data_IF_273105573235
#
_entry.id   IF_273105573235
#
_cell.length_a   1.000
_cell.length_b   1.000
_cell.length_c   1.000
_cell.angle_alpha   90.00
_cell.angle_beta   90.00
_cell.angle_gamma   90.00
#
_symmetry.space_group_name_H-M   'P 1'
#
loop_
_entity.id
_entity.type
_entity.pdbx_description
1 polymer ?
#
# COMPACT_ATOMS: atom_id res chain seq x y z
N UNK A 1 -0.14 33.22 -0.68
CA UNK A 1 1.35 32.88 -1.46
C UNK A 1 0.55 32.34 -2.54
N UNK A 2 0.54 32.63 -3.82
CA UNK A 2 0.17 32.73 -5.30
C UNK A 2 1.57 32.06 -5.86
N UNK A 3 1.55 30.51 -5.77
CA UNK A 3 2.90 30.12 -6.16
C UNK A 3 2.61 30.16 -8.13
N UNK A 4 3.50 30.78 -9.10
CA UNK A 4 3.06 30.55 -10.11
C UNK A 4 3.03 29.59 -10.82
N UNK A 5 2.36 29.00 -11.64
CA UNK A 5 1.99 27.41 -12.23
C UNK A 5 3.12 27.76 -13.55
N UNK A 6 4.04 28.21 -13.36
CA UNK A 6 4.77 28.65 -15.20
C UNK A 6 6.04 27.61 -15.24
N UNK A 7 6.61 26.81 -13.87
CA UNK A 7 7.74 26.16 -14.06
C UNK A 7 7.33 24.44 -13.66
N UNK A 8 5.98 24.24 -13.39
CA UNK A 8 6.00 22.36 -12.22
C UNK A 8 6.06 21.70 -14.34
N UNK A 9 6.64 20.92 -13.71
CA UNK A 9 6.77 19.77 -15.23
C UNK A 9 4.83 19.31 -15.30
N UNK A 10 4.41 18.16 -16.34
CA UNK A 10 3.61 17.58 -16.25
C UNK A 10 2.74 16.61 -15.27
N UNK A 11 4.36 15.67 -14.72
CA UNK A 11 3.97 15.24 -13.76
C UNK A 11 3.78 15.45 -12.76
N UNK A 12 4.30 16.83 -12.01
CA UNK A 12 3.91 17.69 -11.08
C UNK A 12 2.48 18.17 -10.97
N UNK A 13 1.97 18.52 -11.94
CA UNK A 13 0.52 19.25 -12.03
C UNK A 13 -0.04 17.97 -12.23
N UNK A 14 -0.09 16.90 -12.81
CA UNK A 14 -0.92 15.66 -12.55
C UNK A 14 -1.00 14.99 -11.07
N UNK A 15 0.51 15.08 -10.37
CA UNK A 15 0.03 14.85 -9.32
C UNK A 15 -0.59 15.96 -8.13
N UNK A 16 -0.46 17.20 -8.08
CA UNK A 16 -1.35 18.29 -7.29
C UNK A 16 -2.72 17.82 -8.14
N UNK A 17 -2.79 17.78 -8.82
CA UNK A 17 -4.22 17.81 -9.76
C UNK A 17 -5.16 16.55 -8.92
N UNK A 18 -4.67 15.15 -8.39
CA UNK A 18 -4.79 13.78 -8.32
C UNK A 18 -5.26 14.08 -6.95
N UNK A 19 -4.25 14.51 -5.89
CA UNK A 19 -4.55 15.05 -4.53
C UNK A 19 -5.57 15.86 -3.86
N UNK A 20 -5.59 16.41 -5.24
CA UNK A 20 -6.68 17.81 -4.94
C UNK A 20 -8.38 17.30 -5.29
N UNK A 21 -8.69 16.47 -6.50
CA UNK A 21 -9.30 16.27 -6.67
C UNK A 21 -9.65 15.05 -5.58
N UNK A 22 -9.00 14.86 -4.46
CA UNK A 22 -9.64 13.87 -3.26
C UNK A 22 -9.91 14.94 -2.10
N UNK A 23 -8.58 15.65 -1.89
CA UNK A 23 -9.12 16.51 -0.70
C UNK A 23 -8.97 17.97 -1.08
N UNK A 24 -10.32 18.46 0.08
CA UNK A 24 -10.22 19.84 -0.58
C UNK A 24 -9.56 21.41 0.21
N UNK A 25 -8.98 20.64 0.95
CA UNK A 25 -7.66 21.21 1.67
C UNK A 25 -6.56 20.01 2.34
N UNK A 26 -5.57 20.92 2.56
CA UNK A 26 -4.27 19.66 3.37
C UNK A 26 -4.53 18.86 4.95
N UNK A 27 -5.30 19.41 5.31
CA UNK A 27 -5.75 19.55 6.81
C UNK A 27 -4.92 18.02 7.29
N UNK A 28 -5.49 17.07 7.21
CA UNK A 28 -5.35 15.57 7.37
C UNK A 28 -4.12 15.35 6.57
N UNK A 29 -3.84 15.93 5.71
CA UNK A 29 -2.49 15.12 5.27
C UNK A 29 -1.47 15.99 5.99
N UNK A 30 -1.54 17.37 6.35
CA UNK A 30 -0.70 17.49 7.41
C UNK A 30 -0.32 17.02 8.93
N UNK A 31 -1.83 16.56 9.18
CA UNK A 31 -1.61 15.78 10.42
C UNK A 31 -1.00 14.02 10.15
N UNK A 32 -1.14 13.70 8.95
CA UNK A 32 -0.17 12.44 8.79
C UNK A 32 1.25 12.95 8.43
N UNK A 33 1.83 13.99 8.20
CA UNK A 33 2.94 14.49 7.83
C UNK A 33 3.52 14.78 9.39
N UNK A 34 2.82 15.68 10.13
CA UNK A 34 3.39 15.57 11.91
C UNK A 34 3.86 14.46 12.40
N UNK A 35 2.85 12.92 12.30
CA UNK A 35 2.94 11.73 12.59
C UNK A 35 4.41 10.81 12.16
N UNK A 36 4.86 11.68 11.00
CA UNK A 36 5.86 10.88 10.34
C UNK A 36 5.12 10.55 9.37
N UNK A 37 4.13 9.87 8.84
CA UNK A 37 3.13 9.12 7.98
C UNK A 37 3.42 9.86 6.51
N UNK A 38 3.43 9.02 5.61
CA UNK A 38 3.16 9.59 4.10
C UNK A 38 2.12 8.68 3.47
N UNK A 39 1.16 9.21 3.55
CA UNK A 39 0.07 8.41 2.78
C UNK A 39 0.30 8.05 1.14
N UNK A 40 -0.27 7.40 0.64
CA UNK A 40 0.34 6.97 -0.51
C UNK A 40 -1.55 6.23 -1.22
N UNK A 41 -1.31 6.95 -2.32
CA UNK A 41 -2.27 6.41 -3.73
C UNK A 41 -1.83 5.68 -4.18
N UNK A 42 -2.47 4.35 -4.33
CA UNK A 42 -2.42 3.35 -5.40
C UNK A 42 -3.37 2.86 -6.08
N UNK A 43 -2.71 2.53 -6.93
CA UNK A 43 -4.24 2.44 -8.80
C UNK A 43 -3.52 2.37 -9.59
N UNK A 44 -3.74 1.30 -10.63
CA UNK A 44 -2.96 0.95 -12.03
C UNK A 44 -3.77 2.93 -13.11
N UNK A 45 -4.25 3.40 -12.56
CA UNK A 45 -4.82 4.50 -13.76
C UNK A 45 -4.36 5.75 -13.34
N UNK A 46 -3.79 6.26 -12.48
CA UNK A 46 -3.43 7.21 -11.43
C UNK A 46 -3.41 8.70 -12.65
N UNK A 47 -2.02 8.06 -13.51
CA UNK A 47 -1.53 9.12 -14.53
C UNK A 47 -2.62 9.16 -15.62
N UNK A 48 -3.46 8.28 -15.94
CA UNK A 48 -4.24 7.89 -17.25
C UNK A 48 -5.66 9.04 -16.72
N UNK A 49 -5.92 8.92 -15.28
CA UNK A 49 -6.83 9.53 -15.21
C UNK A 49 -6.58 10.95 -15.06
N UNK A 50 -5.20 11.94 -15.30
CA UNK A 50 -4.48 12.75 -14.54
C UNK A 50 -4.89 13.26 -15.88
N UNK A 51 -4.72 12.41 -16.97
CA UNK A 51 -4.17 13.08 -18.14
C UNK A 51 -5.65 13.10 -19.25
N UNK A 52 -6.95 12.49 -18.68
CA UNK A 52 -7.96 12.15 -18.97
C UNK A 52 -8.23 11.31 -20.15
N UNK A 53 -7.11 10.71 -20.11
CA UNK A 53 -7.72 9.45 -21.05
C UNK A 53 -8.59 8.52 -20.30
N UNK A 54 -8.20 8.10 -19.34
CA UNK A 54 -9.78 7.74 -18.08
C UNK A 54 -10.61 8.55 -17.27
N UNK A 55 -11.48 8.34 -17.26
CA UNK A 55 -13.02 9.30 -16.72
C UNK A 55 -12.83 8.98 -15.33
N UNK A 56 -12.62 7.11 -15.09
CA UNK A 56 -13.06 7.02 -13.62
C UNK A 56 -11.43 6.02 -13.16
N UNK A 57 -11.05 6.80 -12.08
CA UNK A 57 -9.99 5.68 -11.20
C UNK A 57 -10.56 5.18 -9.64
N UNK A 58 -9.91 3.97 -10.01
CA UNK A 58 -10.24 3.17 -8.58
C UNK A 58 -8.62 3.44 -7.41
N UNK A 59 -8.90 3.19 -6.60
CA UNK A 59 -7.20 3.72 -5.50
C UNK A 59 -7.56 3.23 -4.44
N UNK A 60 -6.47 2.96 -3.34
CA UNK A 60 -6.87 2.56 -2.20
C UNK A 60 -6.02 3.73 -1.99
N UNK A 61 -6.34 4.16 -0.02
CA UNK A 61 -4.96 4.91 0.37
C UNK A 61 -4.69 4.27 1.32
N UNK A 62 -3.53 4.46 1.24
CA UNK A 62 -3.10 3.87 1.99
C UNK A 62 -1.90 4.84 3.25
N UNK A 63 -2.02 4.17 4.83
CA UNK A 63 -1.16 4.81 5.76
C UNK A 63 -0.56 3.97 6.41
N UNK A 64 1.26 3.83 6.71
CA UNK A 64 2.04 2.72 7.28
C UNK A 64 1.48 3.70 8.54
N UNK A 65 0.07 3.53 9.60
CA UNK A 65 -0.05 4.36 10.94
C UNK A 65 0.31 2.95 11.80
N UNK A 66 1.75 2.63 12.48
CA UNK A 66 1.81 1.57 13.50
C UNK A 66 1.38 2.03 14.43
N UNK A 67 1.59 3.21 14.90
CA UNK A 67 0.97 3.69 16.21
C UNK A 67 -0.45 3.86 16.04
N UNK A 68 -1.56 3.87 15.51
CA UNK A 68 -2.75 4.09 14.74
C UNK A 68 -2.95 5.15 15.61
N UNK A 69 -2.28 6.51 15.45
CA UNK A 69 -2.61 7.91 15.63
C UNK A 69 -3.52 8.39 14.80
N UNK A 70 -3.85 7.50 12.93
CA UNK A 70 -4.42 8.86 12.47
C UNK A 70 -5.95 7.96 12.55
N UNK A 71 -5.91 6.72 13.13
CA UNK A 71 -7.35 6.23 13.34
C UNK A 71 -7.91 7.14 14.64
N UNK A 72 -7.63 7.59 15.24
CA UNK A 72 -8.11 8.15 16.26
C UNK A 72 -8.56 9.60 15.80
N UNK A 73 -8.48 10.25 14.80
CA UNK A 73 -8.97 11.47 13.80
C UNK A 73 -9.44 10.89 12.50
N UNK A 74 -9.86 9.62 13.12
CA UNK A 74 -11.28 9.36 11.65
C UNK A 74 -11.87 10.36 11.00
N UNK A 75 -12.53 11.44 11.58
CA UNK A 75 -13.92 12.00 10.98
C UNK A 75 -13.01 13.52 10.38
N UNK A 76 -11.60 14.18 10.30
CA UNK A 76 -10.90 14.70 10.26
C UNK A 76 -10.25 14.41 8.51
N UNK A 77 -10.01 13.13 8.24
CA UNK A 77 -10.12 12.13 6.74
C UNK A 77 -11.00 12.93 6.18
N UNK A 78 -12.62 12.52 6.28
CA UNK A 78 -13.54 12.83 5.70
C UNK A 78 -14.04 14.05 5.76
N UNK A 79 -13.61 14.70 7.01
CA UNK A 79 -14.01 16.35 6.49
C UNK A 79 -13.10 17.62 5.94
N UNK A 80 -11.81 16.84 5.55
CA UNK A 80 -10.57 16.89 4.64
C UNK A 80 -10.94 16.34 2.87
N UNK A 81 -11.64 15.90 2.79
CA UNK A 81 -12.32 15.31 1.68
C UNK A 81 -13.19 16.61 0.86
N UNK A 82 -13.19 15.98 -0.93
CA UNK A 82 -13.78 17.27 -1.72
C UNK A 82 -15.26 16.87 -0.93
N UNK A 83 -15.89 18.07 -1.12
CA UNK A 83 -17.46 17.92 -0.35
C UNK A 83 -18.47 17.47 -0.97
N UNK A 84 -18.44 16.79 -2.64
CA UNK A 84 -19.22 15.94 -3.24
C UNK A 84 -18.63 14.64 -3.44
N UNK A 85 -18.91 13.70 -2.00
CA UNK A 85 -18.52 13.05 -1.97
C UNK A 85 -19.78 11.42 -1.16
N UNK A 86 -19.50 10.49 -1.75
CA UNK A 86 -20.78 9.68 -1.13
C UNK A 86 -19.81 8.13 -0.15
N UNK A 87 -19.79 7.90 0.83
CA UNK A 87 -18.98 7.29 1.85
C UNK A 87 -19.85 6.35 1.84
N UNK A 88 -19.49 4.80 1.46
CA UNK A 88 -19.80 3.11 1.46
C UNK A 88 -19.25 2.68 2.80
N UNK A 89 -20.10 2.21 3.78
CA UNK A 89 -19.76 1.69 5.03
C UNK A 89 -19.15 -0.19 5.30
N UNK A 90 -20.28 0.06 3.98
CA UNK A 90 -19.59 -1.83 3.73
C UNK A 90 -18.51 -2.04 3.12
N UNK A 91 -18.13 -1.78 2.17
CA UNK A 91 -17.34 -1.71 1.64
C UNK A 91 -15.92 -0.18 1.74
N UNK A 92 -15.97 0.46 2.73
CA UNK A 92 -15.10 1.31 3.17
C UNK A 92 -14.62 2.37 1.56
N UNK A 93 -15.25 2.59 0.87
CA UNK A 93 -15.00 3.15 -0.38
C UNK A 93 -15.24 4.79 0.04
N UNK A 94 -14.83 5.81 -0.53
CA UNK A 94 -15.27 7.15 -0.91
C UNK A 94 -15.64 7.57 -2.25
N UNK A 95 -16.84 7.82 -2.90
CA UNK A 95 -16.83 7.24 -4.45
C UNK A 95 -17.07 9.32 -4.21
N UNK A 96 -16.34 9.83 -5.26
CA UNK A 96 -16.42 11.13 -5.68
C UNK A 96 -16.90 11.60 -6.73
N UNK A 97 -18.01 12.78 -6.94
CA UNK A 97 -18.58 12.78 -8.27
C UNK A 97 -17.70 12.92 -9.22
N UNK A 98 -16.20 13.18 -9.14
CA UNK A 98 -15.10 13.78 -10.28
C UNK A 98 -14.98 12.14 -10.80
N UNK A 99 -15.35 11.12 -10.58
CA UNK A 99 -15.47 9.49 -10.98
C UNK A 99 -13.80 8.68 -10.57
N UNK A 100 -13.56 9.23 -9.34
CA UNK A 100 -12.59 8.48 -8.68
C UNK A 100 -13.55 7.89 -7.96
N UNK A 101 -12.60 6.54 -7.36
CA UNK A 101 -13.59 5.91 -6.11
C UNK A 101 -12.16 5.41 -4.84
N UNK A 102 -12.18 5.82 -4.32
CA UNK A 102 -11.51 5.38 -3.19
C UNK A 102 -11.34 4.45 -1.76
N UNK A 103 -10.53 3.55 -1.61
CA UNK A 103 -10.87 2.85 -0.67
C UNK A 103 -10.05 3.35 0.69
N UNK A 104 -10.68 3.37 1.33
CA UNK A 104 -9.85 4.22 2.77
C UNK A 104 -9.88 3.04 3.95
N UNK A 105 -9.88 1.61 3.39
CA UNK A 105 -10.52 0.71 4.70
C UNK A 105 -9.11 0.93 5.81
N UNK A 106 -7.58 0.89 5.59
CA UNK A 106 -6.51 0.88 6.27
C UNK A 106 -6.91 2.29 7.52
N UNK A 107 -7.07 3.25 6.87
CA UNK A 107 -7.33 4.48 8.10
C UNK A 107 -8.31 3.86 9.04
N UNK A 108 -9.23 3.84 8.03
CA UNK A 108 -11.13 3.36 9.00
C UNK A 108 -10.92 2.34 10.26
N UNK A 109 -10.02 1.03 9.86
CA UNK A 109 -9.64 -0.17 10.43
C UNK A 109 -8.58 0.23 11.37
N UNK A 110 -7.84 0.57 11.07
CA UNK A 110 -6.19 0.37 11.37
C UNK A 110 -5.72 -0.83 11.34
N UNK A 111 -5.87 -1.08 9.83
CA UNK A 111 -5.31 -2.69 9.94
C UNK A 111 -4.38 -2.72 9.00
N UNK A 112 -3.74 -4.11 9.11
CA UNK A 112 -2.55 -4.41 8.28
C UNK A 112 -2.93 -5.27 6.52
N UNK A 113 -4.19 -5.81 7.38
CA UNK A 113 -5.08 -6.56 5.83
C UNK A 113 -5.83 -6.07 5.52
N UNK A 114 -5.98 -5.63 4.35
CA UNK A 114 -7.15 -5.15 3.59
C UNK A 114 -8.03 -6.33 2.63
N UNK A 115 -9.10 -6.07 2.77
CA UNK A 115 -10.26 -7.46 2.40
C UNK A 115 -10.91 -6.48 1.34
N UNK A 116 -11.03 -6.67 0.17
CA UNK A 116 -11.59 -6.06 -1.02
C UNK A 116 -12.25 -7.30 -1.68
N UNK A 117 -13.25 -7.20 -2.74
CA UNK A 117 -14.29 -8.26 -3.50
C UNK A 117 -13.22 -8.04 -4.82
N UNK A 118 -12.75 -7.72 -5.40
CA UNK A 118 -11.71 -7.08 -6.88
C UNK A 118 -10.64 -6.45 -6.63
N UNK A 119 -9.64 -7.50 -6.17
CA UNK A 119 -8.42 -7.38 -5.84
C UNK A 119 -7.68 -6.47 -7.67
N UNK A 120 -8.18 -7.45 -8.61
CA UNK A 120 -7.73 -7.45 -9.95
C UNK A 120 -8.10 -5.54 -10.49
N UNK A 121 -8.98 -5.20 -9.58
CA UNK A 121 -8.99 -3.31 -10.03
C UNK A 121 -7.53 -2.68 -9.22
N UNK A 122 -6.76 -3.35 -9.04
CA UNK A 122 -5.56 -2.68 -8.62
C UNK A 122 -4.53 -2.54 -9.17
N UNK A 123 -4.51 -3.50 -10.51
CA UNK A 123 -3.50 -3.81 -11.27
C UNK A 123 -4.24 -3.23 -12.64
N UNK A 124 -3.06 -2.76 -13.47
CA UNK A 124 -3.36 -2.75 -15.25
C UNK A 124 -3.53 -3.74 -15.74
N UNK A 125 -4.91 -3.61 -16.30
CA UNK A 125 -5.70 -5.04 -17.65
C UNK A 125 -3.94 -5.83 -18.02
N UNK A 126 -4.50 -7.13 -17.86
CA UNK A 126 -3.54 -8.46 -18.27
C UNK A 126 -2.05 -7.83 -17.93
N UNK A 127 -1.75 -7.26 -16.28
CA UNK A 127 -0.85 -7.01 -15.97
C UNK A 127 -0.10 -7.34 -14.65
N UNK A 128 0.75 -7.58 -14.09
CA UNK A 128 0.81 -7.65 -12.52
C UNK A 128 1.63 -6.37 -11.88
N UNK A 129 1.09 -5.23 -13.04
CA UNK A 129 1.67 -4.01 -12.83
C UNK A 129 0.33 -2.80 -12.17
N UNK A 130 0.70 -2.03 -11.08
CA UNK A 130 0.00 -0.73 -10.52
C UNK A 130 1.10 0.41 -10.51
N UNK A 131 0.31 1.47 -10.45
CA UNK A 131 1.23 3.04 -9.71
C UNK A 131 0.18 3.40 -8.42
N UNK A 132 1.66 4.04 -8.46
CA UNK A 132 1.77 4.90 -7.03
C UNK A 132 1.98 6.38 -6.91
N UNK A 133 1.12 7.03 -6.06
CA UNK A 133 1.44 8.57 -6.14
C UNK A 133 1.75 8.77 -4.34
N UNK A 134 2.90 9.26 -3.60
CA UNK A 134 2.91 9.45 -2.24
C UNK A 134 2.88 11.40 -2.25
N UNK A 135 2.13 11.65 -1.04
CA UNK A 135 1.84 13.17 -0.63
C UNK A 135 2.91 13.66 -0.89
N UNK A 136 4.31 13.95 0.00
CA UNK A 136 5.21 14.11 0.25
C UNK A 136 6.41 13.48 -0.94
N UNK A 137 6.01 13.84 -2.30
CA UNK A 137 7.27 13.19 -3.27
C UNK A 137 8.30 14.46 -3.70
N UNK A 138 9.30 14.53 -3.68
CA UNK A 138 10.43 15.75 -3.98
C UNK A 138 10.09 15.44 -5.24
N UNK A 139 9.94 14.62 -6.40
CA UNK A 139 9.70 14.49 -7.52
C UNK A 139 8.44 14.84 -7.89
N UNK A 140 7.34 14.64 -7.32
CA UNK A 140 5.75 14.70 -7.32
C UNK A 140 5.78 13.46 -8.40
N UNK A 141 5.96 12.57 -8.73
CA UNK A 141 5.92 11.76 -9.88
C UNK A 141 5.50 10.11 -9.22
N UNK A 142 4.37 9.82 -10.49
CA UNK A 142 3.72 8.53 -10.52
C UNK A 142 4.97 7.50 -10.69
N UNK A 143 4.72 6.39 -9.75
CA UNK A 143 5.80 5.56 -9.62
C UNK A 143 5.39 4.39 -10.14
N UNK A 144 6.10 3.48 -11.06
CA UNK A 144 5.14 2.04 -11.24
C UNK A 144 5.72 1.51 -10.25
N UNK A 145 5.02 0.40 -9.87
CA UNK A 145 5.00 -1.34 -9.50
C UNK A 145 4.92 -2.26 -9.97
N UNK A 146 5.85 -2.85 -10.75
CA UNK A 146 6.12 -4.19 -10.97
C UNK A 146 6.68 -5.65 -10.53
N UNK A 147 6.59 -6.49 -10.66
CA UNK A 147 7.38 -7.82 -10.03
C UNK A 147 8.98 -7.21 -9.75
N UNK A 148 9.61 -7.16 -8.79
CA UNK A 148 9.10 -8.25 -7.69
C UNK A 148 8.22 -7.78 -6.38
N UNK A 149 7.91 -6.53 -6.39
CA UNK A 149 7.74 -5.41 -5.40
C UNK A 149 5.71 -6.10 -5.13
N UNK A 150 5.41 -6.97 -5.82
CA UNK A 150 3.82 -7.92 -5.62
C UNK A 150 4.12 -9.54 -5.16
N UNK A 151 4.01 -9.57 -4.49
CA UNK A 151 4.12 -10.75 -3.95
C UNK A 151 2.92 -11.59 -4.16
N UNK A 152 2.33 -12.65 -4.87
CA UNK A 152 1.77 -13.39 -4.96
C UNK A 152 1.71 -14.90 -3.77
N UNK A 153 0.46 -15.23 -2.86
CA UNK A 153 0.42 -16.28 -1.81
C UNK A 153 0.47 -17.68 -2.46
N UNK A 154 -0.57 -17.57 -3.77
CA UNK A 154 -0.87 -19.13 -4.59
C UNK A 154 -0.19 -18.68 -5.69
N UNK A 155 0.30 -20.07 -6.51
CA UNK A 155 0.62 -20.13 -7.75
C UNK A 155 0.36 -18.47 -8.34
N UNK A 156 0.73 -18.07 -9.62
CA UNK A 156 0.80 -16.94 -10.50
C UNK A 156 -0.51 -17.07 -10.82
N UNK A 157 -2.01 -17.86 -11.18
CA UNK A 157 -2.93 -17.65 -11.45
C UNK A 157 -3.40 -16.13 -10.89
N UNK A 158 -3.90 -15.18 -11.57
CA UNK A 158 -4.47 -14.16 -11.60
C UNK A 158 -5.67 -13.32 -10.77
N UNK A 159 -6.14 -15.28 -10.02
CA UNK A 159 -7.69 -15.06 -9.24
C UNK A 159 -7.15 -15.41 -7.37
N UNK A 160 -5.85 -15.79 -7.58
CA UNK A 160 -5.43 -15.67 -6.31
C UNK A 160 -5.74 -14.59 -5.42
N UNK A 161 -7.09 -15.16 -4.53
CA UNK A 161 -7.11 -14.42 -3.56
C UNK A 161 -6.63 -13.57 -2.42
N UNK A 162 -5.28 -13.26 -2.37
CA UNK A 162 -4.07 -12.91 -1.39
C UNK A 162 -2.82 -12.65 -2.56
N UNK A 163 -2.62 -11.23 -1.94
CA UNK A 163 -1.35 -10.53 -2.50
C UNK A 163 -0.83 -9.79 -1.45
N UNK A 164 0.47 -9.96 -1.58
CA UNK A 164 1.33 -8.82 -0.58
C UNK A 164 2.14 -7.74 -1.29
N UNK A 165 1.71 -6.77 -0.99
CA UNK A 165 2.52 -5.14 -1.49
C UNK A 165 3.87 -4.87 -0.67
N UNK A 166 4.79 -4.78 -1.71
CA UNK A 166 5.76 -3.97 -0.66
C UNK A 166 6.30 -3.05 -1.46
N UNK A 167 6.30 -1.60 -0.78
CA UNK A 167 6.98 -0.17 -1.17
C UNK A 167 8.00 0.21 -0.23
N UNK A 168 8.97 0.38 -1.40
CA UNK A 168 10.16 1.10 -0.50
C UNK A 168 9.96 2.77 -1.12
N UNK A 169 9.34 3.64 -0.44
CA UNK A 169 9.49 4.70 -0.51
C UNK A 169 11.22 5.57 0.53
N UNK A 170 11.47 6.45 -0.11
CA UNK A 170 11.86 7.48 0.80
C UNK A 170 11.82 7.71 2.34
N UNK A 171 12.88 7.17 3.49
CA UNK A 171 12.23 7.78 4.69
C UNK A 171 11.28 6.34 4.98
N UNK A 172 10.55 5.97 4.09
CA UNK A 172 9.13 4.56 4.49
C UNK A 172 9.39 3.11 3.89
N UNK A 173 8.82 2.38 4.73
CA UNK A 173 9.06 1.23 3.73
C UNK A 173 8.31 0.33 4.46
N UNK A 174 6.74 0.67 3.78
CA UNK A 174 5.31 -0.57 4.13
C UNK A 174 5.10 -1.54 3.21
N UNK A 175 4.49 -2.51 4.29
CA UNK A 175 3.82 -3.55 3.76
C UNK A 175 2.66 -3.38 3.50
N UNK A 176 2.11 -3.89 2.51
CA UNK A 176 0.07 -3.74 3.03
C UNK A 176 0.34 -5.66 2.55
N UNK A 177 -0.84 -6.45 3.34
CA UNK A 177 -1.39 -7.45 2.54
C UNK A 177 -2.88 -7.08 2.27
N UNK A 178 -3.39 -7.64 0.66
CA UNK A 178 -4.55 -7.78 0.22
C UNK A 178 -5.27 -8.95 -0.04
N UNK A 179 -6.11 -9.32 0.32
CA UNK A 179 -7.04 -10.35 0.48
C UNK A 179 -8.59 -10.27 0.16
N UNK A 180 -8.98 -11.53 -1.03
CA UNK A 180 -10.16 -11.55 -1.14
C UNK A 180 -11.46 -11.83 -0.13
N UNK A 181 -12.78 -11.84 -0.33
CA UNK A 181 -13.69 -12.01 0.73
C UNK A 181 -13.29 -13.54 0.78
N UNK A 182 -13.71 -14.13 2.43
CA UNK A 182 -13.51 -15.61 2.63
C UNK A 182 -12.19 -16.70 2.48
N UNK A 183 -11.06 -15.21 2.42
CA UNK A 183 -9.88 -15.65 2.50
C UNK A 183 -9.35 -15.93 3.86
N UNK A 184 -9.26 -17.37 4.21
CA UNK A 184 -8.29 -17.90 5.98
C UNK A 184 -8.18 -16.66 6.62
N UNK A 185 -7.92 -16.50 7.87
CA UNK A 185 -7.12 -15.06 8.69
C UNK A 185 -5.50 -15.67 8.19
N UNK A 186 -4.49 -15.23 7.60
CA UNK A 186 -3.10 -14.91 7.17
C UNK A 186 -2.08 -14.55 8.22
N UNK A 187 -1.32 -15.20 8.52
CA UNK A 187 -0.56 -15.03 9.80
C UNK A 187 0.93 -14.52 8.62
N UNK A 188 1.15 -13.26 9.01
CA UNK A 188 2.71 -12.66 8.63
C UNK A 188 3.74 -13.54 9.47
N UNK A 189 4.41 -14.43 8.69
CA UNK A 189 5.71 -14.57 9.63
C UNK A 189 6.73 -13.74 9.27
N UNK A 190 7.43 -12.89 10.26
CA UNK A 190 8.00 -11.73 10.39
C UNK A 190 9.44 -12.69 10.68
N UNK A 191 10.47 -13.09 9.08
CA UNK A 191 11.70 -13.50 9.71
C UNK A 191 12.43 -12.46 10.38
N UNK A 192 12.41 -12.82 12.05
CA UNK A 192 13.80 -11.76 12.57
C UNK A 192 14.91 -12.23 12.02
N UNK A 193 15.39 -10.85 11.79
CA UNK A 193 17.17 -11.64 11.66
C UNK A 193 17.62 -12.18 13.32
N UNK A 194 18.33 -12.95 12.89
CA UNK A 194 19.36 -12.97 14.20
C UNK A 194 20.00 -12.29 14.61
N UNK A 195 20.45 -11.88 15.94
CA UNK A 195 21.24 -11.14 16.17
C UNK A 195 22.43 -10.02 15.99
N UNK A 196 23.05 -11.69 14.97
CA UNK A 196 24.56 -10.80 14.24
C UNK A 196 23.92 -9.66 13.06
N UNK A 197 22.90 -10.06 12.30
CA UNK A 197 23.05 -8.94 11.35
C UNK A 197 22.45 -7.67 12.00
N UNK A 198 21.84 -7.14 12.99
CA UNK A 198 21.70 -5.83 13.83
C UNK A 198 22.98 -4.71 14.49
N UNK A 199 24.08 -6.04 14.66
CA UNK A 199 25.23 -5.44 15.30
C UNK A 199 26.18 -4.54 14.07
N UNK A 200 26.37 -5.71 12.90
CA UNK A 200 27.35 -5.41 11.69
C UNK A 200 26.38 -3.44 11.04
N UNK A 201 24.91 -3.78 10.91
CA UNK A 201 24.77 -2.54 10.10
C UNK A 201 24.37 -1.60 10.44
N UNK A 202 25.00 -1.53 12.35
CA UNK A 202 24.61 -0.23 12.87
C UNK A 202 26.19 0.15 13.02
N UNK A 203 27.07 -0.79 13.23
CA UNK A 203 28.98 -0.50 13.03
C UNK A 203 29.24 -0.15 11.54
N UNK A 204 28.68 -0.60 10.43
CA UNK A 204 28.90 -0.47 8.75
C UNK A 204 27.74 0.83 8.38
N UNK A 205 26.82 1.23 8.97
CA UNK A 205 25.87 2.16 8.51
C UNK A 205 25.25 1.79 7.06
N UNK A 206 25.08 0.34 7.11
CA UNK A 206 25.17 -0.45 6.05
C UNK A 206 22.96 -0.40 6.38
N UNK A 207 22.29 -0.19 5.20
CA UNK A 207 20.80 -0.04 4.95
C UNK A 207 20.41 -1.97 4.76
N UNK A 208 20.02 -2.20 6.27
CA UNK A 208 19.88 -3.33 6.14
C UNK A 208 18.87 -3.65 5.24
N UNK A 209 18.70 -5.09 4.31
CA UNK A 209 18.33 -5.35 2.96
C UNK A 209 16.50 -5.96 3.96
N UNK A 210 15.14 -6.03 3.33
CA UNK A 210 14.32 -5.77 3.51
C UNK A 210 14.08 -7.21 4.79
N UNK A 211 12.85 -7.07 5.50
CA UNK A 211 12.84 -8.29 6.18
C UNK A 211 11.88 -8.87 5.29
N UNK A 212 12.21 -9.85 4.79
CA UNK A 212 11.02 -11.03 3.78
C UNK A 212 10.24 -11.80 5.28
N UNK A 213 8.88 -11.26 4.89
CA UNK A 213 7.42 -11.32 5.14
C UNK A 213 7.34 -12.98 4.60
N UNK A 214 7.53 -14.20 5.42
CA UNK A 214 7.05 -15.12 4.57
C UNK A 214 5.20 -15.22 5.13
N UNK A 215 4.72 -15.55 4.14
CA UNK A 215 2.89 -15.62 4.32
C UNK A 215 2.71 -17.34 4.98
N UNK A 216 2.31 -17.70 5.52
CA UNK A 216 1.89 -18.84 6.35
C UNK A 216 0.46 -19.14 5.90
N UNK A 217 -0.51 -19.84 5.88
CA UNK A 217 -2.10 -20.34 5.91
C UNK A 217 -2.17 -21.36 6.99
N UNK A 218 -2.80 -20.41 8.21
CA UNK A 218 -3.28 -20.91 9.41
C UNK A 218 -3.77 -22.62 9.33
N UNK A 219 -4.24 -22.82 8.10
CA UNK A 219 -4.71 -24.25 8.34
C UNK A 219 -3.96 -25.44 7.63
N UNK A 220 -2.30 -25.16 7.62
CA UNK A 220 -1.45 -26.56 8.34
C UNK A 220 -1.70 -26.42 9.77
N UNK A 221 -2.29 -27.65 10.13
CA UNK A 221 -2.22 -28.44 11.58
C UNK A 221 -1.17 -28.76 11.73
N UNK A 222 -0.80 -28.96 13.07
CA UNK A 222 0.55 -29.28 13.38
C UNK A 222 1.39 -30.68 12.03
N UNK A 223 2.50 -29.50 12.22
CA UNK A 223 3.83 -30.72 11.84
C UNK A 223 4.30 -30.38 13.44
N UNK A 224 4.34 -31.63 14.28
CA UNK A 224 5.14 -31.87 15.90
C UNK A 224 6.38 -31.27 15.38
N UNK A 225 6.86 -30.41 16.16
CA UNK A 225 8.46 -30.07 16.11
C UNK A 225 8.87 -30.87 17.34
N UNK A 226 9.66 -31.76 16.48
CA UNK A 226 10.93 -31.64 17.22
C UNK A 226 11.74 -31.32 17.71
N UNK A 227 12.25 -31.18 18.96
CA UNK A 227 13.83 -30.27 19.60
C UNK A 227 14.61 -30.88 18.70
N UNK A 228 14.92 -31.92 18.24
CA UNK A 228 16.28 -32.42 18.49
C UNK A 228 16.84 -31.54 17.09
N UNK A 229 16.31 -31.08 15.91
CA UNK A 229 16.63 -31.58 14.66
C UNK A 229 17.24 -29.94 13.99
N UNK A 230 18.55 -29.47 14.94
CA UNK A 230 19.52 -28.63 14.70
C UNK A 230 19.86 -28.66 13.32
N UNK A 231 19.00 -28.52 11.85
CA UNK A 231 19.39 -28.36 10.35
C UNK A 231 18.25 -28.82 9.36
N UNK A 232 16.75 -28.14 9.53
CA UNK A 232 15.70 -28.01 8.67
C UNK A 232 16.32 -27.02 7.68
N UNK A 233 16.84 -27.77 6.84
CA UNK A 233 16.60 -27.51 5.09
C UNK A 233 15.09 -27.10 4.71
N UNK A 234 14.72 -26.27 4.55
CA UNK A 234 13.68 -25.49 4.14
C UNK A 234 13.39 -25.28 2.74
N UNK A 235 12.49 -25.79 2.24
CA UNK A 235 12.39 -26.62 0.77
C UNK A 235 12.14 -25.21 0.49
N UNK A 236 12.67 -23.77 -0.47
CA UNK A 236 12.10 -22.94 -0.81
C UNK A 236 11.87 -23.44 -1.88
N UNK A 237 10.21 -22.95 -2.55
CA UNK A 237 9.97 -23.43 -4.05
C UNK A 237 9.66 -21.76 -4.46
N UNK A 238 11.67 -21.41 -4.53
CA UNK A 238 11.63 -19.64 -4.71
C UNK A 238 12.10 -20.45 -6.26
N UNK A 239 10.46 -20.26 -7.08
CA UNK A 239 10.83 -20.48 -8.38
C UNK A 239 11.64 -19.36 -9.38
N UNK A 240 12.58 -19.18 -9.14
CA UNK A 240 13.62 -18.25 -9.96
C UNK A 240 13.32 -18.72 -11.55
N UNK A 241 12.81 -17.65 -12.38
CA UNK A 241 12.77 -17.95 -13.66
C UNK A 241 13.43 -16.66 -14.51
#
# INVERSE_FOLDING_TARGET
MQLTYSNLSSNQMAHDFLWKAIFKDESWLQLANIFHINPVLLGPDLQDYCNGTKKTAYMVLLVDDRSGDLRYDKDEIFDSLQEKHKYNKATKEVIFDCGITLNVTQIVMGCDEIEMDKLERLFEKNKLRTTYSTWVDRQNAFRIIEPPNVIWIKELERSSPLFCLNLSIPGQRFQQIFKGPHVPKVIPIIKDRGPFEYEEALTYGIALPPKEICIFRSDFRKLQLDPRQESLQWSYTLLRK
#
